data_IF_334246875782
#
_entry.id   IF_334246875782
#
_cell.length_a   1.000
_cell.length_b   1.000
_cell.length_c   1.000
_cell.angle_alpha   90.00
_cell.angle_beta   90.00
_cell.angle_gamma   90.00
#
_symmetry.space_group_name_H-M   'P 1'
#
loop_
_entity.id
_entity.type
_entity.pdbx_description
1 polymer ?
#
# COMPACT_ATOMS: atom_id res chain seq x y z
N UNK A 1 -26.66 11.95 -12.32
CA UNK A 1 -26.81 12.02 -11.32
C UNK A 1 -27.14 13.39 -10.30
N UNK A 2 -28.54 13.53 -9.73
CA UNK A 2 -28.60 14.83 -9.15
C UNK A 2 -27.69 14.44 -7.49
N UNK A 3 -27.77 15.56 -6.66
CA UNK A 3 -27.56 15.75 -5.88
C UNK A 3 -27.97 14.67 -4.50
N UNK A 4 -29.28 14.00 -4.43
CA UNK A 4 -29.68 13.35 -3.96
C UNK A 4 -29.13 11.43 -4.10
N UNK A 5 -28.83 11.43 -5.73
CA UNK A 5 -28.26 10.54 -5.78
C UNK A 5 -27.00 9.86 -4.98
N UNK A 6 -26.05 11.06 -5.61
CA UNK A 6 -24.66 11.15 -4.34
C UNK A 6 -24.81 10.85 -2.48
N UNK A 7 -25.52 11.64 -2.05
CA UNK A 7 -26.16 10.96 -0.82
C UNK A 7 -26.73 10.32 0.11
N UNK A 8 -27.46 9.74 -0.78
CA UNK A 8 -27.72 8.26 -0.92
C UNK A 8 -26.79 6.91 -0.98
N UNK A 9 -25.58 7.35 -2.07
CA UNK A 9 -24.42 6.43 -2.20
C UNK A 9 -23.53 6.73 -0.95
N UNK A 10 -22.87 7.90 -0.57
CA UNK A 10 -21.83 8.16 -0.50
C UNK A 10 -21.81 8.46 1.23
N UNK A 11 -23.39 8.86 2.16
CA UNK A 11 -23.33 9.08 3.11
C UNK A 11 -23.50 10.24 3.79
N UNK A 12 -24.72 11.06 3.99
CA UNK A 12 -24.72 12.63 4.09
C UNK A 12 -23.68 13.28 5.23
N UNK A 13 -22.85 12.79 6.03
CA UNK A 13 -21.58 13.41 7.04
C UNK A 13 -20.38 13.75 5.42
N UNK A 14 -20.61 13.03 4.60
CA UNK A 14 -19.12 12.52 3.68
C UNK A 14 -19.21 14.01 2.43
N UNK A 15 -20.43 13.83 2.14
CA UNK A 15 -20.98 15.57 1.50
C UNK A 15 -20.85 16.89 2.38
N UNK A 16 -21.65 16.87 3.24
CA UNK A 16 -21.90 17.93 3.88
C UNK A 16 -20.47 18.75 4.05
N UNK A 17 -19.67 17.99 4.55
CA UNK A 17 -18.32 19.01 4.40
C UNK A 17 -18.28 19.91 3.04
N UNK A 18 -18.41 19.09 2.28
CA UNK A 18 -18.28 19.52 1.28
C UNK A 18 -19.30 21.09 0.57
N UNK A 19 -20.45 20.42 1.09
CA UNK A 19 -21.99 21.46 0.81
C UNK A 19 -21.51 22.71 2.41
N UNK A 20 -21.18 22.54 3.29
CA UNK A 20 -20.75 23.48 4.12
C UNK A 20 -19.56 24.49 3.58
N UNK A 21 -18.49 23.88 3.20
CA UNK A 21 -17.48 24.46 2.27
C UNK A 21 -18.14 25.46 1.28
N UNK A 22 -19.41 24.80 0.66
CA UNK A 22 -19.44 25.74 -0.27
C UNK A 22 -21.00 27.11 0.04
N UNK A 23 -20.76 26.71 1.25
CA UNK A 23 -22.61 27.30 1.72
C UNK A 23 -23.95 27.38 1.20
N UNK A 24 -23.36 26.02 1.21
CA UNK A 24 -25.31 25.31 1.22
C UNK A 24 -25.42 24.83 -0.18
N UNK A 25 -24.64 25.94 -1.18
CA UNK A 25 -24.51 25.47 -2.86
C UNK A 25 -24.43 23.88 -2.95
N UNK A 26 -25.38 22.95 -3.23
CA UNK A 26 -25.52 21.46 -3.53
C UNK A 26 -24.72 21.36 -4.78
N UNK A 27 -24.92 22.31 -6.13
CA UNK A 27 -24.29 22.09 -7.10
C UNK A 27 -22.36 22.39 -7.06
N UNK A 28 -22.15 23.51 -6.50
CA UNK A 28 -20.36 23.47 -6.43
C UNK A 28 -20.28 22.07 -5.31
N UNK A 29 -20.98 21.91 -4.28
CA UNK A 29 -20.21 20.61 -3.34
C UNK A 29 -20.08 19.42 -3.65
N UNK A 30 -20.96 19.23 -5.11
CA UNK A 30 -20.72 18.34 -6.26
C UNK A 30 -19.63 18.13 -7.03
N UNK A 31 -19.32 19.36 -7.57
CA UNK A 31 -18.45 19.65 -7.83
C UNK A 31 -17.16 19.42 -7.53
N UNK A 32 -17.02 19.97 -6.18
CA UNK A 32 -15.53 20.05 -4.97
C UNK A 32 -15.34 18.81 -4.91
N UNK A 33 -16.56 17.88 -4.73
CA UNK A 33 -16.45 16.64 -4.48
C UNK A 33 -15.71 15.74 -5.81
N UNK A 34 -15.92 16.10 -7.12
CA UNK A 34 -15.65 15.40 -8.24
C UNK A 34 -14.05 15.59 -8.29
N UNK A 35 -13.98 16.71 -7.93
CA UNK A 35 -12.60 17.48 -8.09
C UNK A 35 -11.57 16.57 -6.72
N UNK A 36 -11.88 16.53 -5.85
CA UNK A 36 -11.17 15.89 -4.69
C UNK A 36 -11.01 14.21 -5.59
N UNK A 37 -12.22 13.56 -5.83
CA UNK A 37 -11.63 12.14 -6.92
C UNK A 37 -10.69 12.53 -7.80
N UNK A 38 -10.57 13.47 -8.60
CA UNK A 38 -9.78 13.34 -9.95
C UNK A 38 -8.27 13.94 -8.97
N UNK A 39 -8.48 14.14 -7.78
CA UNK A 39 -7.05 14.74 -7.21
C UNK A 39 -6.13 13.05 -6.79
N UNK A 40 -7.15 12.80 -5.94
CA UNK A 40 -6.79 11.50 -5.28
C UNK A 40 -6.53 10.18 -6.33
N UNK A 41 -7.28 10.41 -7.72
CA UNK A 41 -6.88 9.80 -8.72
C UNK A 41 -5.66 9.96 -9.55
N UNK A 42 -5.15 11.18 -9.62
CA UNK A 42 -3.65 11.37 -9.86
C UNK A 42 -2.83 11.33 -9.67
N UNK A 43 -3.12 11.22 -7.69
CA UNK A 43 -2.37 10.41 -6.62
C UNK A 43 -1.90 9.01 -6.74
N UNK A 44 -2.53 8.35 -7.14
CA UNK A 44 -2.22 7.16 -6.91
C UNK A 44 -1.05 6.15 -8.24
N UNK A 45 -0.44 7.09 -9.08
CA UNK A 45 0.07 6.65 -10.41
C UNK A 45 1.60 7.29 -8.63
N UNK A 46 1.73 8.40 -8.44
CA UNK A 46 2.97 8.62 -7.71
C UNK A 46 2.81 7.72 -6.28
N UNK A 47 1.92 7.57 -6.19
CA UNK A 47 1.55 6.33 -4.82
C UNK A 47 2.56 5.09 -5.15
N UNK A 48 2.25 4.55 -6.23
CA UNK A 48 2.69 3.53 -7.14
C UNK A 48 4.04 3.45 -7.28
N UNK A 49 4.37 4.66 -8.06
CA UNK A 49 5.91 4.93 -8.15
C UNK A 49 7.15 4.71 -6.72
N UNK A 50 5.82 5.51 -5.56
CA UNK A 50 6.98 5.78 -4.49
C UNK A 50 6.90 4.04 -3.71
N UNK A 51 5.55 3.39 -4.12
CA UNK A 51 5.85 2.07 -3.49
C UNK A 51 6.88 1.17 -4.29
N UNK A 52 7.24 1.14 -5.40
CA UNK A 52 7.66 0.32 -6.11
C UNK A 52 9.54 1.14 -5.82
N UNK A 53 9.92 2.30 -5.42
CA UNK A 53 10.90 2.86 -4.98
C UNK A 53 11.24 2.29 -3.71
N UNK A 54 10.50 2.33 -2.89
CA UNK A 54 10.44 1.91 -1.92
C UNK A 54 10.84 0.44 -1.55
N UNK A 55 10.39 -0.25 -1.57
CA UNK A 55 10.35 -2.06 -2.10
C UNK A 55 11.72 -2.36 -2.40
N UNK A 56 12.59 -1.44 -3.59
CA UNK A 56 13.65 -1.78 -4.19
C UNK A 56 14.74 -0.95 -3.32
N UNK A 57 14.08 -0.04 -2.99
CA UNK A 57 15.49 0.77 -1.67
C UNK A 57 15.79 -0.15 -0.22
N UNK A 58 14.74 -0.65 0.35
CA UNK A 58 14.56 -2.09 1.59
C UNK A 58 15.39 -2.84 0.70
N UNK A 59 14.68 -3.83 -0.02
CA UNK A 59 15.90 -4.38 -0.78
C UNK A 59 17.15 -4.89 -0.76
N UNK A 60 17.46 -3.77 -1.47
CA UNK A 60 19.17 -3.26 -1.63
C UNK A 60 19.70 -2.64 -0.09
N UNK A 61 18.63 -2.03 1.07
CA UNK A 61 19.83 -2.23 1.87
C UNK A 61 19.74 -3.45 3.07
N UNK A 62 18.97 -4.29 3.16
CA UNK A 62 18.69 -5.65 3.63
C UNK A 62 20.11 -6.48 3.28
N UNK A 63 19.62 -6.33 1.56
CA UNK A 63 20.32 -7.94 1.01
C UNK A 63 21.84 -7.14 1.39
N UNK A 64 22.25 -5.81 1.26
CA UNK A 64 23.67 -5.49 1.87
C UNK A 64 24.13 -5.96 3.13
N UNK A 65 23.34 -5.15 3.79
CA UNK A 65 23.35 -5.46 5.89
C UNK A 65 23.09 -7.13 5.79
N UNK A 66 22.35 -8.03 5.54
CA UNK A 66 22.43 -9.45 5.99
C UNK A 66 23.38 -10.68 4.97
N UNK A 67 23.85 -10.03 4.09
CA UNK A 67 24.52 -10.40 3.21
C UNK A 67 23.78 -11.74 2.61
N UNK A 68 22.54 -11.96 2.62
CA UNK A 68 21.58 -13.01 1.88
C UNK A 68 21.12 -12.44 0.62
N UNK A 69 20.96 -13.29 -0.16
CA UNK A 69 20.19 -12.76 -1.26
C UNK A 69 18.69 -13.18 -1.21
N UNK A 70 18.51 -14.34 -0.35
CA UNK A 70 16.78 -14.60 -0.18
C UNK A 70 16.29 -14.16 1.51
N UNK A 71 17.43 -12.84 2.14
CA UNK A 71 17.01 -12.36 3.28
C UNK A 71 15.26 -12.78 3.90
N UNK A 72 14.35 -12.25 2.75
CA UNK A 72 12.71 -12.12 3.23
C UNK A 72 11.98 -13.30 3.40
N UNK A 73 12.73 -14.77 2.88
CA UNK A 73 12.27 -15.92 3.68
C UNK A 73 13.17 -16.29 4.56
N UNK A 74 14.36 -16.07 4.78
CA UNK A 74 15.34 -16.55 5.78
C UNK A 74 14.58 -15.68 7.24
N UNK A 75 14.33 -14.58 6.92
CA UNK A 75 13.59 -13.38 8.42
C UNK A 75 12.26 -13.70 8.47
N UNK A 76 11.12 -14.16 7.36
CA UNK A 76 10.13 -15.03 7.51
C UNK A 76 9.98 -16.14 8.41
N UNK A 77 11.27 -16.93 7.76
CA UNK A 77 11.18 -18.56 9.11
C UNK A 77 11.82 -18.09 10.03
N UNK A 78 11.83 -16.37 10.30
CA UNK A 78 12.74 -16.11 12.04
C UNK A 78 11.72 -15.12 12.73
N UNK A 79 12.11 -14.55 13.78
CA UNK A 79 11.17 -13.72 14.44
C UNK A 79 10.97 -12.35 13.89
N UNK A 80 12.17 -11.77 12.89
CA UNK A 80 11.83 -10.70 12.37
C UNK A 80 10.24 -10.35 11.58
N UNK A 81 10.19 -11.25 11.03
CA UNK A 81 8.66 -11.33 9.75
C UNK A 81 7.50 -12.26 9.78
N UNK A 82 7.96 -12.91 10.97
CA UNK A 82 6.81 -14.72 11.50
C UNK A 82 5.46 -14.28 11.24
N UNK A 83 4.69 -12.89 11.56
CA UNK A 83 3.80 -12.44 11.67
C UNK A 83 3.45 -12.70 10.14
N UNK A 84 3.79 -12.60 8.72
CA UNK A 84 3.89 -12.50 7.64
C UNK A 84 4.48 -13.89 6.94
N UNK A 85 4.75 -14.67 7.38
CA UNK A 85 5.82 -15.94 6.86
C UNK A 85 4.30 -16.56 5.74
N UNK A 86 3.13 -16.89 6.23
CA UNK A 86 2.16 -16.80 5.68
C UNK A 86 1.84 -16.33 3.68
N UNK A 87 1.50 -15.14 3.65
CA UNK A 87 2.01 -14.14 2.78
C UNK A 87 2.77 -14.53 2.00
N UNK A 88 4.69 -13.70 2.52
CA UNK A 88 5.92 -14.67 1.99
C UNK A 88 6.36 -15.76 1.14
N UNK A 89 5.73 -16.88 1.75
CA UNK A 89 5.67 -17.94 1.65
C UNK A 89 4.67 -18.35 0.63
N UNK A 90 3.58 -18.11 0.87
CA UNK A 90 1.85 -17.82 -0.44
C UNK A 90 2.84 -17.63 -1.77
N UNK A 91 3.09 -16.25 -1.88
CA UNK A 91 3.69 -15.54 -3.22
C UNK A 91 4.96 -16.13 -3.88
N UNK A 92 5.78 -16.78 -2.78
CA UNK A 92 7.57 -17.76 -3.48
C UNK A 92 6.52 -18.89 -4.28
N UNK A 93 5.65 -19.88 -3.21
CA UNK A 93 5.41 -20.88 -4.01
C UNK A 93 4.42 -20.87 -5.14
N UNK A 94 3.80 -19.27 -5.06
CA UNK A 94 3.16 -19.11 -6.36
C UNK A 94 4.16 -18.96 -7.48
N UNK A 95 5.33 -18.43 -7.18
CA UNK A 95 6.51 -17.86 -8.26
C UNK A 95 6.99 -19.12 -8.60
N UNK A 96 7.48 -19.75 -7.74
CA UNK A 96 8.12 -21.30 -7.92
C UNK A 96 7.67 -22.42 -8.87
N UNK A 97 6.05 -22.35 -9.08
CA UNK A 97 4.93 -23.14 -9.63
C UNK A 97 4.65 -22.84 -10.72
N UNK A 98 5.15 -21.37 -10.78
CA UNK A 98 5.32 -20.81 -12.38
C UNK A 98 6.78 -20.96 -12.87
N UNK A 99 7.65 -21.42 -12.25
CA UNK A 99 8.55 -21.09 -12.54
C UNK A 99 9.91 -20.19 -13.02
N UNK A 100 9.42 -19.46 -12.42
CA UNK A 100 9.88 -17.78 -12.77
C UNK A 100 10.41 -17.14 -11.14
N UNK A 101 10.97 -17.72 -10.17
CA UNK A 101 10.93 -17.30 -9.49
C UNK A 101 12.35 -16.58 -8.97
N UNK A 102 12.83 -15.44 -9.00
CA UNK A 102 13.28 -14.95 -8.27
C UNK A 102 13.26 -13.99 -6.79
N UNK A 103 13.98 -13.46 -6.00
CA UNK A 103 14.44 -12.63 -5.18
C UNK A 103 13.15 -11.45 -5.35
N UNK A 104 13.30 -10.44 -6.16
CA UNK A 104 13.25 -9.47 -6.65
C UNK A 104 11.67 -9.40 -7.35
N UNK A 105 11.44 -10.96 -7.81
CA UNK A 105 10.11 -11.11 -8.10
C UNK A 105 9.20 -11.29 -6.99
N UNK A 106 9.91 -12.02 -5.67
CA UNK A 106 8.81 -12.01 -4.83
C UNK A 106 8.93 -10.74 -4.17
N UNK A 107 10.01 -9.81 -4.03
CA UNK A 107 10.41 -8.54 -3.90
C UNK A 107 8.91 -7.74 -4.13
N UNK A 108 8.36 -7.66 -5.37
CA UNK A 108 8.00 -7.06 -6.25
C UNK A 108 6.40 -7.20 -6.33
N UNK A 109 5.88 -8.61 -6.01
CA UNK A 109 4.46 -9.34 -5.60
C UNK A 109 4.60 -8.98 -4.18
N UNK A 110 5.09 -8.80 -3.64
CA UNK A 110 4.22 -7.97 -1.98
C UNK A 110 3.97 -6.11 -1.75
N UNK A 111 2.85 -6.51 -1.89
CA UNK A 111 2.46 -4.84 -2.03
C UNK A 111 1.46 -4.22 -0.98
N UNK A 112 2.61 -2.59 -0.52
CA UNK A 112 1.96 -2.03 0.38
C UNK A 112 0.36 -1.53 0.61
N UNK A 113 -0.25 -1.56 -0.32
CA UNK A 113 -1.59 -1.25 -0.48
C UNK A 113 -3.16 -2.18 -0.06
N UNK A 114 -2.33 -3.63 0.60
CA UNK A 114 -3.59 -4.12 1.29
C UNK A 114 -3.25 -4.49 2.32
N UNK A 115 -4.45 -4.68 3.57
CA UNK A 115 -4.35 -4.51 4.70
C UNK A 115 -3.40 -5.76 5.56
N UNK A 116 -2.89 -6.29 4.94
CA UNK A 116 -1.85 -7.43 5.07
C UNK A 116 -0.06 -7.53 4.57
N UNK A 117 -0.05 -6.13 4.76
CA UNK A 117 1.54 -5.58 4.29
C UNK A 117 2.43 -6.01 4.80
N UNK A 118 3.02 -6.75 4.06
CA UNK A 118 4.55 -7.45 4.99
C UNK A 118 5.51 -5.88 4.96
N UNK A 119 5.78 -4.85 4.61
CA UNK A 119 6.68 -3.79 4.70
C UNK A 119 6.50 -3.11 5.52
N UNK A 120 4.59 -3.16 6.48
CA UNK A 120 4.34 -2.31 6.95
C UNK A 120 4.85 -2.78 8.77
N UNK A 121 5.42 -4.08 8.71
CA UNK A 121 6.18 -4.40 9.30
C UNK A 121 7.50 -4.17 9.39
N UNK A 122 8.19 -4.22 8.65
CA UNK A 122 9.35 -3.79 8.40
C UNK A 122 9.53 -2.51 8.77
N UNK A 123 9.20 -1.62 8.45
CA UNK A 123 8.77 -0.20 8.51
C UNK A 123 8.89 -0.15 10.23
N UNK A 124 7.84 -0.09 10.80
CA UNK A 124 7.82 -0.41 12.36
C UNK A 124 8.79 -0.64 12.83
N UNK A 125 9.30 -2.33 12.63
CA UNK A 125 10.71 -2.94 13.20
C UNK A 125 11.73 -1.81 12.88
N UNK A 126 11.73 -0.92 11.85
CA UNK A 126 13.20 -0.13 11.48
C UNK A 126 13.22 0.87 12.48
N UNK A 127 12.03 1.45 12.72
CA UNK A 127 11.66 2.54 14.06
C UNK A 127 12.37 1.97 15.57
N UNK A 128 12.47 0.78 15.61
CA UNK A 128 12.92 -0.06 16.73
C UNK A 128 14.12 -0.58 16.56
N UNK A 129 15.03 0.23 16.28
CA UNK A 129 16.74 0.00 16.69
C UNK A 129 16.98 1.01 17.80
N UNK A 130 16.57 1.05 18.87
CA UNK A 130 17.59 1.44 20.53
C UNK A 130 19.62 1.42 19.70
N UNK A 131 19.80 2.52 20.11
CA UNK A 131 21.73 2.25 19.95
C UNK A 131 21.93 1.21 20.85
#
# INVERSE_FOLDING_TARGET
MKYEDYEKALSTPRLDKYRQACNGDKNKALILYRYNIKLCQKFYGILGALEVVLRNAINVHYHSQLSDSDWLITQAQMWFLVNYQDVIIKERDKLVNSGDYSHDKLVASLSLGSGHSCFHGIVIKTQIKPC
#
